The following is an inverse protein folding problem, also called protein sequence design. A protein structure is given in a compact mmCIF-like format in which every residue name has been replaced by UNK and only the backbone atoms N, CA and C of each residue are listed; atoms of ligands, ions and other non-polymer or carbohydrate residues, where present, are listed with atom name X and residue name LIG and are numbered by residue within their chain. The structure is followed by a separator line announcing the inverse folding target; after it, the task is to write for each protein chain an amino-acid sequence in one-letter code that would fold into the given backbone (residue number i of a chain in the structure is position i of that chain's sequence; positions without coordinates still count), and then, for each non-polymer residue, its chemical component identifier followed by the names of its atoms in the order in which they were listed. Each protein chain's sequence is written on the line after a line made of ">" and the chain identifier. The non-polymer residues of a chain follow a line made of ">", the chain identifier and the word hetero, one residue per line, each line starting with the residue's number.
data_IF_108867807276
#
_entry.id   IF_108867807276
#
_cell.length_a   1.000
_cell.length_b   1.000
_cell.length_c   1.000
_cell.angle_alpha   90.00
_cell.angle_beta   90.00
_cell.angle_gamma   90.00
#
_symmetry.space_group_name_H-M   'P 1'
#
loop_
_entity.id
_entity.type
_entity.pdbx_description
1 polymer ?
#
# COMPACT_ATOMS: atom_id res chain seq x y z
N UNK A 1 -4.44 30.75 54.33
CA UNK A 1 -5.36 31.03 53.28
C UNK A 1 -4.62 30.09 52.26
N UNK A 2 -4.95 28.81 51.89
CA UNK A 2 -4.36 28.14 50.68
C UNK A 2 -5.42 27.12 50.18
N UNK A 3 -6.43 27.70 49.99
CA UNK A 3 -7.60 26.63 49.38
C UNK A 3 -8.28 27.45 48.70
N UNK A 4 -8.47 27.51 47.04
CA UNK A 4 -9.05 28.51 46.02
C UNK A 4 -8.34 28.29 44.79
N UNK A 5 -7.67 27.41 44.45
CA UNK A 5 -6.88 27.12 43.31
C UNK A 5 -7.14 25.50 42.34
N UNK A 6 -7.51 24.71 42.93
CA UNK A 6 -7.97 23.13 42.73
C UNK A 6 -9.28 22.87 42.49
N UNK A 7 -10.05 23.63 42.32
CA UNK A 7 -11.44 23.48 42.37
C UNK A 7 -11.62 23.82 40.65
N UNK A 8 -11.08 24.69 39.83
CA UNK A 8 -11.72 24.77 38.37
C UNK A 8 -11.01 23.92 37.70
N UNK A 9 -9.55 23.09 37.39
CA UNK A 9 -8.94 22.32 37.08
C UNK A 9 -9.88 21.29 36.93
N UNK A 10 -9.92 20.73 38.03
CA UNK A 10 -10.83 19.35 38.24
C UNK A 10 -11.99 19.29 37.28
N UNK A 11 -13.10 20.28 36.84
CA UNK A 11 -13.68 20.66 36.84
C UNK A 11 -13.64 20.32 35.14
N UNK A 12 -12.63 21.09 34.41
CA UNK A 12 -12.28 20.85 32.99
C UNK A 12 -11.64 19.94 32.49
N UNK A 13 -10.98 19.11 33.36
CA UNK A 13 -10.58 17.41 33.05
C UNK A 13 -11.69 16.64 32.91
N UNK A 14 -12.79 17.22 33.85
CA UNK A 14 -13.94 15.71 33.80
C UNK A 14 -14.67 15.76 32.49
N UNK A 15 -15.20 17.30 32.50
CA UNK A 15 -15.84 17.54 30.85
C UNK A 15 -15.19 16.88 29.70
N UNK A 16 -13.73 17.59 29.47
CA UNK A 16 -12.92 17.30 28.69
C UNK A 16 -13.01 15.18 28.64
N UNK A 17 -12.59 14.38 29.81
CA UNK A 17 -12.92 12.79 29.71
C UNK A 17 -13.97 12.81 28.94
N UNK A 18 -15.02 13.55 29.46
CA UNK A 18 -16.68 12.88 28.87
C UNK A 18 -16.85 13.33 27.37
N UNK A 19 -16.09 14.41 27.18
CA UNK A 19 -16.19 14.10 25.47
C UNK A 19 -15.45 13.30 24.90
N UNK A 20 -14.33 12.91 25.42
CA UNK A 20 -13.44 12.00 24.12
C UNK A 20 -14.42 10.43 25.07
N UNK A 21 -14.92 10.52 26.01
CA UNK A 21 -15.81 9.25 25.66
C UNK A 21 -16.94 9.48 24.74
N UNK A 22 -17.66 9.88 24.66
CA UNK A 22 -18.83 10.51 24.16
C UNK A 22 -18.47 10.13 22.16
N UNK A 23 -17.39 10.97 22.36
CA UNK A 23 -16.80 10.89 20.55
C UNK A 23 -15.89 9.35 20.26
N UNK A 24 -15.55 8.74 21.29
CA UNK A 24 -15.06 7.21 21.17
C UNK A 24 -16.30 6.18 20.87
N UNK A 25 -17.82 6.58 21.81
CA UNK A 25 -18.50 5.98 21.17
C UNK A 25 -19.54 6.54 20.18
N UNK A 26 -19.16 7.55 20.09
CA UNK A 26 -19.56 8.07 18.60
C UNK A 26 -19.16 7.38 17.25
N UNK A 27 -17.98 7.11 17.52
CA UNK A 27 -16.91 6.42 16.10
C UNK A 27 -17.54 5.40 16.10
N UNK A 28 -17.32 4.51 16.91
CA UNK A 28 -17.96 3.02 17.35
C UNK A 28 -19.53 2.52 16.79
N UNK A 29 -20.67 3.60 17.40
CA UNK A 29 -21.94 3.15 16.67
C UNK A 29 -22.31 4.32 16.01
N UNK A 30 -21.47 5.18 15.14
CA UNK A 30 -22.07 5.99 14.19
C UNK A 30 -21.61 4.67 12.91
N UNK A 31 -22.86 4.58 12.07
CA UNK A 31 -23.06 2.96 11.06
C UNK A 31 -21.71 3.75 10.00
N UNK A 32 -22.15 4.83 9.27
CA UNK A 32 -21.14 5.61 8.74
C UNK A 32 -19.69 5.86 9.34
N UNK A 33 -19.33 6.12 10.26
CA UNK A 33 -18.03 6.57 10.81
C UNK A 33 -17.14 5.25 10.88
N UNK A 34 -18.20 4.20 11.76
CA UNK A 34 -17.55 2.57 11.55
C UNK A 34 -17.33 1.96 10.11
N UNK A 35 -18.35 2.39 9.37
CA UNK A 35 -18.20 1.86 7.66
C UNK A 35 -17.02 2.49 6.89
N UNK A 36 -16.54 3.81 7.21
CA UNK A 36 -15.76 4.48 6.15
C UNK A 36 -14.13 3.63 6.90
N UNK A 37 -14.09 3.87 8.96
CA UNK A 37 -12.97 3.43 9.21
C UNK A 37 -12.48 1.89 8.89
N UNK A 38 -13.58 0.79 8.66
CA UNK A 38 -13.44 -0.55 8.03
C UNK A 38 -12.52 -0.36 7.02
N UNK A 39 -13.65 0.19 5.97
CA UNK A 39 -12.95 0.66 4.31
C UNK A 39 -12.04 1.36 4.44
N UNK A 40 -11.67 1.98 5.05
CA UNK A 40 -9.69 2.68 5.10
C UNK A 40 -9.44 1.39 5.49
N UNK A 41 -9.29 0.72 6.54
CA UNK A 41 -8.42 -0.07 6.99
C UNK A 41 -7.90 -1.01 5.78
N UNK A 42 -8.98 -1.86 5.34
CA UNK A 42 -9.19 -2.91 4.39
C UNK A 42 -8.39 -2.38 2.65
N UNK A 43 -8.53 -1.08 2.64
CA UNK A 43 -7.85 -0.43 1.54
C UNK A 43 -6.35 -0.04 1.59
N UNK A 44 -6.06 0.34 2.95
CA UNK A 44 -4.70 0.17 3.51
C UNK A 44 -3.69 -0.78 3.37
N UNK A 45 -4.19 -1.55 4.34
CA UNK A 45 -3.91 -3.39 4.12
C UNK A 45 -3.57 -3.92 2.60
N UNK A 46 -4.61 -3.71 2.14
CA UNK A 46 -4.52 -4.52 0.25
C UNK A 46 -3.48 -3.38 -0.17
N UNK A 47 -3.72 -2.23 -0.28
CA UNK A 47 -2.36 -1.62 -0.86
C UNK A 47 -1.32 -1.82 -0.33
N UNK A 48 -0.83 -2.11 0.98
CA UNK A 48 0.47 -2.93 1.47
C UNK A 48 0.74 -3.71 0.90
N UNK A 49 -0.25 -5.03 1.00
CA UNK A 49 0.03 -5.98 0.03
C UNK A 49 0.60 -6.35 -1.55
N UNK A 50 -0.04 -5.31 -1.54
CA UNK A 50 0.10 -5.26 -3.44
C UNK A 50 1.61 -4.41 -3.82
N UNK A 51 2.00 -3.61 -2.94
CA UNK A 51 3.51 -3.23 -2.03
C UNK A 51 4.19 -4.84 -2.27
N UNK A 52 4.10 -5.13 -1.29
CA UNK A 52 4.85 -6.09 -1.06
C UNK A 52 4.96 -7.21 -1.88
N UNK A 53 4.22 -7.46 -3.09
CA UNK A 53 4.19 -8.24 -4.11
C UNK A 53 5.33 -7.61 -5.08
N UNK A 54 4.76 -6.31 -5.22
CA UNK A 54 5.61 -5.20 -6.39
C UNK A 54 7.13 -5.24 -5.84
N UNK A 55 7.57 -5.53 -4.97
CA UNK A 55 8.92 -5.39 -4.22
C UNK A 55 9.58 -6.96 -4.10
N UNK A 56 8.70 -8.15 -3.73
CA UNK A 56 9.13 -9.28 -3.90
C UNK A 56 8.96 -10.02 -5.45
N UNK A 57 7.57 -10.03 -5.98
CA UNK A 57 7.47 -11.10 -6.64
C UNK A 57 7.85 -11.34 -8.00
N UNK A 58 8.35 -9.62 -8.52
CA UNK A 58 8.78 -9.36 -9.81
C UNK A 58 10.28 -9.76 -10.17
N UNK A 59 11.22 -9.80 -8.84
CA UNK A 59 12.43 -10.22 -8.89
C UNK A 59 12.43 -11.51 -8.68
N UNK A 60 11.43 -12.37 -7.42
CA UNK A 60 11.80 -13.89 -7.35
C UNK A 60 11.37 -14.54 -9.18
N UNK A 61 10.21 -14.00 -9.56
CA UNK A 61 10.03 -14.58 -10.79
C UNK A 61 10.70 -14.34 -11.85
N UNK A 62 11.44 -13.20 -11.95
CA UNK A 62 12.80 -13.12 -12.71
C UNK A 62 14.18 -14.02 -12.95
N UNK A 63 14.40 -14.29 -11.67
CA UNK A 63 15.32 -15.83 -10.97
C UNK A 63 14.66 -16.65 -11.11
N UNK A 64 13.15 -17.14 -11.25
CA UNK A 64 12.70 -18.14 -11.15
C UNK A 64 13.07 -19.30 -12.81
N UNK A 65 14.29 -20.98 -11.96
CA UNK A 65 14.64 -21.15 -12.74
C UNK A 65 14.30 -22.56 -13.35
N UNK A 66 12.62 -22.36 -12.54
CA UNK A 66 12.03 -24.00 -13.51
C UNK A 66 10.69 -23.68 -13.77
N UNK A 67 9.95 -23.89 -14.92
CA UNK A 67 8.95 -23.14 -15.19
C UNK A 67 7.83 -25.02 -15.23
N UNK A 68 8.52 -26.07 -13.99
CA UNK A 68 7.99 -27.49 -14.14
C UNK A 68 6.54 -26.73 -13.41
N UNK A 69 5.13 -27.81 -13.94
CA UNK A 69 4.01 -27.95 -13.22
C UNK A 69 3.74 -27.60 -11.84
N UNK A 70 4.73 -28.09 -10.95
CA UNK A 70 5.32 -28.20 -9.71
C UNK A 70 5.38 -26.67 -8.68
N UNK A 71 5.22 -26.87 -7.24
CA UNK A 71 5.62 -25.66 -6.59
C UNK A 71 7.35 -25.19 -7.40
N UNK A 72 7.51 -23.81 -7.45
CA UNK A 72 8.52 -23.22 -7.75
C UNK A 72 9.29 -23.73 -6.87
N UNK A 73 10.50 -24.31 -7.33
CA UNK A 73 11.55 -24.24 -6.32
C UNK A 73 12.55 -23.12 -6.45
N UNK A 74 12.59 -22.33 -5.23
CA UNK A 74 13.35 -21.23 -4.44
C UNK A 74 14.80 -21.36 -5.29
N UNK A 75 14.71 -20.40 -6.85
CA UNK A 75 15.57 -20.41 -7.64
C UNK A 75 17.41 -19.97 -6.79
N UNK A 76 17.88 -21.11 -6.97
CA UNK A 76 19.22 -20.60 -6.00
C UNK A 76 20.11 -19.47 -6.45
N UNK A 77 20.04 -18.85 -7.00
CA UNK A 77 20.06 -17.19 -7.70
C UNK A 77 19.68 -16.49 -7.30
N UNK A 78 17.96 -16.56 -7.55
CA UNK A 78 17.14 -15.31 -6.33
C UNK A 78 17.46 -15.58 -4.87
N UNK A 79 17.86 -16.69 -4.32
CA UNK A 79 18.50 -16.68 -2.87
C UNK A 79 20.03 -16.29 -2.89
N UNK A 80 20.75 -16.51 -3.86
CA UNK A 80 22.01 -15.80 -3.54
C UNK A 80 22.18 -14.21 -3.45
N UNK A 81 21.55 -13.89 -4.70
CA UNK A 81 21.50 -12.52 -5.40
C UNK A 81 20.85 -11.76 -4.57
N UNK A 82 19.82 -12.05 -4.26
CA UNK A 82 18.75 -11.08 -3.52
C UNK A 82 18.32 -11.42 -1.94
N UNK A 83 18.08 -12.55 -1.49
CA UNK A 83 17.56 -13.17 -0.13
C UNK A 83 19.01 -13.18 0.85
N UNK A 84 19.56 -13.24 0.00
CA UNK A 84 21.17 -12.95 1.03
C UNK A 84 21.81 -11.85 1.65
N UNK A 85 20.91 -10.56 0.87
CA UNK A 85 21.20 -9.33 1.46
C UNK A 85 20.74 -8.67 3.04
N UNK A 86 19.40 -9.89 3.23
CA UNK A 86 18.26 -9.38 4.65
C UNK A 86 18.49 -10.96 5.01
N UNK A 87 17.67 -10.87 5.96
CA UNK A 87 16.62 -12.22 6.53
C UNK A 87 15.55 -11.62 6.63
N UNK A 88 14.72 -10.31 6.54
CA UNK A 88 13.41 -10.23 6.09
C UNK A 88 13.56 -9.98 4.33
N UNK A 89 12.57 -10.78 4.00
CA UNK A 89 12.51 -11.19 1.96
C UNK A 89 12.41 -9.54 1.76
N UNK A 90 11.22 -9.28 2.36
CA UNK A 90 11.23 -7.49 1.93
C UNK A 90 12.27 -6.35 2.09
N UNK A 91 13.10 -6.69 3.01
CA UNK A 91 14.18 -5.65 3.42
C UNK A 91 15.16 -6.23 1.96
N UNK A 92 15.21 -7.68 1.53
CA UNK A 92 16.64 -7.83 1.10
C UNK A 92 15.81 -7.93 -0.45
N UNK A 93 14.58 -7.61 -0.97
CA UNK A 93 14.08 -7.45 -2.29
C UNK A 93 14.51 -5.41 -2.42
N UNK A 94 14.24 -4.95 -1.39
CA UNK A 94 14.16 -3.51 -1.38
C UNK A 94 16.01 -3.17 -1.41
N UNK A 95 16.92 -4.03 -0.94
CA UNK A 95 18.38 -3.66 -1.07
C UNK A 95 19.06 -3.92 -2.25
N UNK A 96 18.05 -5.30 -2.99
CA UNK A 96 18.36 -5.47 -4.45
C UNK A 96 17.95 -4.50 -5.12
N UNK A 97 16.56 -3.84 -4.93
CA UNK A 97 16.28 -3.12 -5.91
C UNK A 97 17.11 -1.68 -6.03
N UNK A 98 17.61 -1.75 -4.35
CA UNK A 98 18.56 -0.16 -4.50
C UNK A 98 19.54 -0.43 -5.36
N UNK A 99 20.38 -1.46 -5.28
CA UNK A 99 21.73 -1.78 -6.01
C UNK A 99 21.40 -1.51 -7.47
N UNK A 100 20.23 -1.70 -8.43
CA UNK A 100 19.61 -1.21 -9.29
C UNK A 100 19.08 -0.21 -9.75
N UNK A 101 19.34 1.04 -8.26
CA UNK A 101 19.04 2.40 -8.34
C UNK A 101 17.31 2.47 -8.77
N UNK A 102 16.65 1.28 -8.55
CA UNK A 102 14.67 1.51 -8.37
C UNK A 102 14.95 2.75 -7.82
N UNK A 103 14.91 2.18 -6.49
CA UNK A 103 14.56 2.76 -5.16
C UNK A 103 15.82 3.69 -4.62
N UNK A 104 15.48 4.55 -3.46
CA UNK A 104 16.83 4.79 -2.97
C UNK A 104 16.27 4.83 -1.41
N UNK A 105 17.08 5.08 -0.31
CA UNK A 105 17.23 5.29 0.84
C UNK A 105 15.82 6.04 1.85
N UNK A 106 15.29 7.10 1.20
CA UNK A 106 14.07 7.66 1.19
C UNK A 106 12.65 6.70 1.07
N UNK A 107 12.99 5.96 -0.27
CA UNK A 107 12.31 4.88 -0.43
C UNK A 107 11.86 3.65 0.75
N UNK A 108 12.88 3.62 0.87
CA UNK A 108 13.42 2.19 1.75
C UNK A 108 12.34 2.91 3.53
N UNK A 109 13.07 3.91 3.91
CA UNK A 109 12.25 4.85 5.13
C UNK A 109 10.61 4.74 4.59
N UNK A 110 10.09 5.32 3.70
CA UNK A 110 8.68 5.22 3.42
C UNK A 110 8.28 3.96 4.04
N UNK A 111 8.94 2.56 3.20
CA UNK A 111 8.18 1.23 3.67
C UNK A 111 8.35 0.70 5.18
N UNK A 112 9.85 1.01 5.36
CA UNK A 112 9.56 0.53 6.98
C UNK A 112 7.97 1.62 7.60
N UNK A 113 8.20 2.91 7.22
CA UNK A 113 6.91 3.54 8.04
C UNK A 113 5.49 2.76 7.47
N UNK A 114 5.01 2.80 6.47
CA UNK A 114 4.34 1.90 5.95
C UNK A 114 3.93 0.47 6.66
N UNK A 115 4.94 -0.38 7.17
CA UNK A 115 5.19 -1.38 7.92
C UNK A 115 4.62 -0.99 9.03
N UNK A 116 5.20 0.04 9.75
CA UNK A 116 4.62 0.35 10.68
C UNK A 116 2.76 0.65 11.27
N UNK A 117 2.69 1.18 9.88
CA UNK A 117 1.25 1.61 10.33
C UNK A 117 0.02 0.30 9.55
N UNK A 118 1.09 -0.61 8.96
CA UNK A 118 0.30 -1.46 8.44
C UNK A 118 0.00 -2.89 10.01
N UNK A 119 0.90 -2.64 11.00
CA UNK A 119 1.18 -3.24 11.59
C UNK A 119 0.09 -2.94 12.87
N UNK A 120 -0.26 -1.59 13.30
CA UNK A 120 -0.69 -1.37 14.07
C UNK A 120 -1.93 -1.31 13.51
N UNK A 121 -2.61 -1.67 12.37
CA UNK A 121 -3.96 -2.25 12.01
C UNK A 121 -4.21 -2.96 12.11
N UNK A 122 -3.59 -3.65 11.60
CA UNK A 122 -3.31 -5.42 11.75
C UNK A 122 -3.39 -6.09 13.22
N UNK A 123 -2.74 -5.15 14.26
CA UNK A 123 -3.52 -6.28 15.50
C UNK A 123 -3.82 -5.15 16.45
N UNK A 124 -4.09 -3.87 16.05
CA UNK A 124 -5.31 -3.05 16.67
C UNK A 124 -6.33 -2.36 16.39
N UNK A 125 -6.91 -2.47 15.17
CA UNK A 125 -7.85 -2.72 14.56
C UNK A 125 -9.31 -1.96 15.49
N UNK A 126 -9.76 -2.92 16.67
CA UNK A 126 -10.78 -2.74 17.66
C UNK A 126 -10.11 -1.59 18.32
N UNK A 127 -8.49 -0.70 18.75
CA UNK A 127 -8.65 -0.04 19.11
C UNK A 127 -9.15 1.24 17.95
N UNK A 128 -8.10 0.62 16.47
CA UNK A 128 -8.74 2.06 15.89
C UNK A 128 -10.35 2.30 15.41
N UNK A 129 -10.89 1.41 15.91
CA UNK A 129 -13.01 1.45 15.90
C UNK A 129 -13.14 1.99 16.90
N UNK A 130 -12.70 1.94 17.91
CA UNK A 130 -13.25 2.37 19.59
C UNK A 130 -12.82 3.79 19.48
N UNK A 131 -11.51 4.02 19.74
CA UNK A 131 -10.51 5.25 19.96
C UNK A 131 -10.72 6.18 18.89
N UNK A 132 -11.64 7.29 19.04
CA UNK A 132 -11.75 8.55 18.73
C UNK A 132 -10.31 9.02 17.98
N UNK A 133 -9.30 9.27 18.52
CA UNK A 133 -7.73 9.16 17.57
C UNK A 133 -6.60 8.73 17.10
N UNK A 134 -7.32 7.17 17.67
CA UNK A 134 -6.80 6.35 16.16
C UNK A 134 -7.52 6.31 15.04
N UNK A 135 -7.07 6.79 14.11
CA UNK A 135 -6.96 6.92 12.61
C UNK A 135 -6.18 6.17 11.31
N UNK A 136 -7.10 5.25 10.04
CA UNK A 136 -5.83 5.18 9.36
C UNK A 136 -5.74 6.34 8.82
N UNK A 137 -3.81 6.65 8.47
CA UNK A 137 -3.62 7.42 7.49
C UNK A 137 -3.94 7.15 5.96
N UNK A 138 -4.66 7.68 5.40
CA UNK A 138 -5.42 6.87 4.28
C UNK A 138 -4.68 7.84 2.44
N UNK A 139 -4.10 8.72 3.22
CA UNK A 139 -3.11 9.56 2.39
C UNK A 139 -1.97 8.53 2.49
N UNK A 140 -1.07 7.43 3.16
CA UNK A 140 -0.21 7.08 2.81
C UNK A 140 -0.51 5.90 1.67
N UNK A 141 -1.91 5.37 1.20
CA UNK A 141 -2.11 5.03 -0.11
C UNK A 141 -1.39 5.57 -1.67
N UNK A 142 -1.37 6.37 -1.45
CA UNK A 142 -0.62 7.50 -2.30
C UNK A 142 0.65 7.34 -2.37
N UNK A 143 1.37 7.28 -1.17
CA UNK A 143 2.98 7.31 -1.42
C UNK A 143 3.22 5.18 -1.71
N UNK A 144 1.86 4.30 -1.29
CA UNK A 144 2.35 3.06 -1.58
C UNK A 144 1.90 3.38 -3.33
N UNK A 145 1.13 4.11 -4.10
CA UNK A 145 0.88 4.30 -5.79
C UNK A 145 2.44 4.90 -5.99
N UNK A 146 2.43 5.38 -5.38
CA UNK A 146 4.01 6.26 -6.27
C UNK A 146 5.02 5.44 -6.22
N UNK A 147 5.33 4.32 -5.09
CA UNK A 147 6.65 3.16 -4.62
C UNK A 147 6.65 1.98 -5.81
N UNK A 148 4.67 1.93 -5.67
CA UNK A 148 4.38 0.46 -7.04
C UNK A 148 4.59 0.95 -8.14
N UNK A 149 4.17 2.20 -9.06
CA UNK A 149 4.36 2.66 -9.64
C UNK A 149 6.09 3.20 -10.32
N UNK A 150 6.68 3.17 -9.39
CA UNK A 150 8.59 3.30 -9.39
C UNK A 150 8.63 1.70 -9.74
N UNK A 151 8.48 1.53 -9.09
CA UNK A 151 8.91 -0.41 -9.51
C UNK A 151 8.43 -1.13 -10.62
N UNK A 152 6.91 -1.18 -10.98
CA UNK A 152 6.07 -1.95 -11.59
C UNK A 152 6.86 -1.06 -13.26
N UNK A 153 6.82 0.19 -13.38
CA UNK A 153 7.27 0.98 -14.73
C UNK A 153 8.36 0.58 -14.76
N UNK A 154 9.39 0.71 -13.63
CA UNK A 154 10.79 -0.34 -13.83
C UNK A 154 11.08 -1.25 -14.67
N UNK A 155 10.15 -2.73 -14.19
CA UNK A 155 9.61 -3.63 -14.38
C UNK A 155 9.77 -3.89 -15.54
N UNK A 156 8.40 -3.39 -16.09
CA UNK A 156 8.00 -3.23 -17.59
C UNK A 156 8.56 -2.63 -18.71
N UNK A 157 9.50 -1.89 -18.59
CA UNK A 157 10.29 -1.24 -19.34
C UNK A 157 11.27 -1.56 -19.64
N UNK A 158 12.31 -1.97 -18.74
CA UNK A 158 13.59 -2.66 -18.64
C UNK A 158 14.13 -3.96 -19.00
N UNK A 159 12.76 -4.75 -18.21
CA UNK A 159 12.64 -6.61 -18.53
C UNK A 159 11.47 -6.53 -19.77
N UNK A 160 9.92 -6.32 -19.71
CA UNK A 160 9.20 -7.10 -20.30
C UNK A 160 9.06 -6.76 -21.85
N UNK A 161 9.59 -5.05 -21.71
CA UNK A 161 9.07 -4.39 -23.36
C UNK A 161 10.78 -4.96 -23.85
N UNK A 162 11.99 -4.86 -22.99
CA UNK A 162 13.37 -5.45 -23.70
C UNK A 162 13.14 -6.91 -24.48
N UNK A 163 12.42 -7.60 -23.99
CA UNK A 163 12.14 -8.92 -24.67
C UNK A 163 11.25 -9.19 -25.43
N UNK A 164 10.20 -8.35 -25.41
CA UNK A 164 9.15 -8.39 -26.52
C UNK A 164 9.21 -7.73 -27.74
N UNK A 165 9.51 -8.58 -28.89
CA UNK A 165 9.82 -7.71 -30.36
C UNK A 165 8.59 -7.19 -30.84
N UNK A 166 7.57 -6.96 -29.91
CA UNK A 166 6.24 -5.76 -30.70
C UNK A 166 7.11 -4.52 -30.20
N UNK A 167 7.64 -4.38 -29.22
CA UNK A 167 7.83 -3.31 -28.52
C UNK A 167 9.13 -2.79 -28.74
N UNK A 168 10.32 -3.38 -29.93
CA UNK A 168 11.53 -3.02 -30.84
C UNK A 168 11.43 -1.44 -31.22
N UNK A 169 12.32 -0.64 -30.63
CA UNK A 169 12.21 0.34 -30.59
C UNK A 169 11.32 1.47 -30.14
N UNK A 170 10.34 1.19 -29.63
CA UNK A 170 9.04 1.76 -28.83
C UNK A 170 9.96 2.65 -27.60
N UNK A 171 9.97 3.66 -27.72
CA UNK A 171 10.62 4.38 -26.05
C UNK A 171 9.03 4.91 -26.00
N UNK A 172 8.59 4.15 -24.72
CA UNK A 172 7.68 5.01 -23.58
C UNK A 172 7.75 5.84 -22.88
N UNK A 173 6.91 6.80 -22.51
CA UNK A 173 7.23 7.48 -21.45
C UNK A 173 6.37 6.74 -19.90
N UNK A 174 6.65 7.15 -18.86
CA UNK A 174 6.25 7.22 -17.68
C UNK A 174 4.68 6.99 -17.79
N UNK A 175 3.93 8.15 -18.17
CA UNK A 175 2.20 8.25 -18.54
C UNK A 175 1.56 7.55 -19.19
N UNK A 176 2.72 6.40 -20.12
CA UNK A 176 2.44 5.21 -20.89
C UNK A 176 2.16 3.83 -20.84
N UNK A 177 2.62 3.91 -19.27
CA UNK A 177 3.49 2.54 -18.70
C UNK A 177 2.63 2.63 -17.29
N UNK A 178 1.48 1.57 -17.31
CA UNK A 178 0.43 1.45 -16.17
C UNK A 178 0.05 -0.05 -15.55
N UNK A 179 0.19 -0.17 -15.16
CA UNK A 179 0.57 -2.17 -14.64
C UNK A 179 -0.83 -2.46 -13.92
N UNK A 180 -1.01 -3.06 -13.63
CA UNK A 180 -2.63 -3.85 -12.88
C UNK A 180 -2.64 -3.62 -11.76
N UNK A 181 -1.58 -3.69 -10.84
CA UNK A 181 -1.59 -2.67 -9.31
C UNK A 181 -1.37 -1.47 -9.42
N UNK A 182 -1.42 -0.76 -10.53
CA UNK A 182 -1.76 0.58 -10.09
C UNK A 182 -3.38 1.13 -10.64
N UNK A 183 -3.53 0.25 -11.28
CA UNK A 183 -5.03 0.36 -11.90
C UNK A 183 -6.16 0.29 -10.49
N UNK A 184 -5.37 -0.82 -9.74
CA UNK A 184 -6.13 -1.37 -8.66
C UNK A 184 -5.80 -0.13 -7.82
N UNK A 185 -4.62 0.25 -7.16
CA UNK A 185 -4.50 1.21 -6.31
C UNK A 185 -5.23 2.50 -6.07
N UNK A 186 -5.24 2.49 -7.86
CA UNK A 186 -6.10 4.34 -8.18
C UNK A 186 -7.58 4.04 -7.57
N UNK A 187 -7.90 2.55 -8.66
CA UNK A 187 -9.91 2.07 -8.29
C UNK A 187 -9.72 2.29 -6.50
N UNK A 188 -9.05 1.74 -5.65
CA UNK A 188 -8.68 1.31 -4.16
C UNK A 188 -9.39 3.14 -3.79
N UNK A 189 -8.27 3.77 -4.43
CA UNK A 189 -8.23 5.71 -3.60
C UNK A 189 -9.16 6.50 -3.91
N UNK A 190 -10.27 6.29 -5.24
CA UNK A 190 -11.39 6.65 -5.99
C UNK A 190 -12.64 6.26 -4.57
N UNK A 191 -12.57 4.64 -4.21
CA UNK A 191 -13.64 4.02 -3.34
C UNK A 191 -13.29 4.91 -1.89
N UNK A 192 -12.09 4.98 -1.68
CA UNK A 192 -11.28 6.02 -0.25
C UNK A 192 -12.38 7.32 0.17
N UNK A 193 -12.11 8.43 -1.68
CA UNK A 193 -12.64 9.52 -1.65
C UNK A 193 -13.76 9.37 -1.18
N UNK A 194 -15.01 8.18 -1.70
CA UNK A 194 -16.07 8.52 -1.86
C UNK A 194 -16.56 8.84 -2.92
N UNK A 195 -15.43 8.35 -4.01
CA UNK A 195 -16.13 8.79 -5.70
C UNK A 195 -16.32 7.63 -5.96
N UNK A 196 -16.97 7.69 -7.67
CA UNK A 196 -17.46 6.70 -8.36
C UNK A 196 -16.26 6.25 -9.09
N UNK A 197 -16.04 5.08 -9.35
CA UNK A 197 -14.82 4.43 -10.21
C UNK A 197 -15.65 3.93 -11.72
N UNK A 198 -16.48 4.27 -11.42
CA UNK A 198 -17.95 4.02 -12.74
C UNK A 198 -16.79 4.75 -14.11
N UNK A 199 -15.85 5.83 -13.99
CA UNK A 199 -15.25 6.12 -15.00
C UNK A 199 -14.15 5.13 -15.38
N UNK A 200 -13.35 4.75 -14.52
CA UNK A 200 -12.05 4.19 -14.79
C UNK A 200 -12.86 2.49 -15.26
N UNK A 201 -14.04 2.08 -15.08
CA UNK A 201 -14.92 1.17 -15.78
C UNK A 201 -15.41 1.23 -17.03
N UNK A 202 -15.80 2.59 -17.21
CA UNK A 202 -16.46 2.42 -18.47
C UNK A 202 -14.75 2.53 -19.59
N UNK A 203 -13.64 2.93 -18.97
CA UNK A 203 -12.80 3.13 -20.08
C UNK A 203 -12.38 1.57 -20.24
N UNK A 204 -12.29 0.87 -18.95
CA UNK A 204 -11.84 -0.29 -18.92
C UNK A 204 -13.03 -1.27 -20.40
N UNK A 205 -14.11 -0.92 -20.00
CA UNK A 205 -14.87 -1.58 -21.17
C UNK A 205 -15.15 -1.16 -22.35
N UNK A 206 -14.65 0.12 -22.68
CA UNK A 206 -14.55 1.04 -23.69
C UNK A 206 -12.81 0.13 -24.37
N UNK A 207 -11.56 -0.18 -23.74
CA UNK A 207 -10.43 -0.74 -24.04
C UNK A 207 -11.18 -1.99 -24.93
N UNK A 208 -11.09 -2.92 -23.33
CA UNK A 208 -12.12 -4.39 -23.62
C UNK A 208 -12.52 -4.56 -25.02
N UNK A 209 -13.41 -4.06 -25.31
CA UNK A 209 -14.44 -3.99 -26.47
C UNK A 209 -13.74 -3.67 -27.82
N UNK A 210 -12.81 -2.50 -27.54
CA UNK A 210 -12.33 -2.32 -28.97
C UNK A 210 -11.14 -3.53 -29.44
N UNK A 211 -10.25 -4.30 -28.29
CA UNK A 211 -10.07 -5.44 -28.36
C UNK A 211 -10.23 -7.00 -28.59
N UNK A 212 -11.65 -6.87 -28.45
CA UNK A 212 -12.34 -8.29 -28.46
C UNK A 212 -12.60 -8.85 -29.91
N UNK A 213 -11.23 -9.35 -30.66
CA UNK A 213 -11.23 -10.33 -31.69
C UNK A 213 -11.44 -11.66 -31.26
#
# INVERSE_FOLDING_TARGET
>A
MVDGQRSSSDGDALAKNQDEAFRSWEKLLNPEILRKNLIASSLFLSGYEILQSSIIDHIRDFFCDDFSLGEPTKSKKYHDVCLSLDKSPVRASLMWLKQMDIVDDTDIAFVDELRRHRNDIAHELPRILETHHAEVNIQLLQQIYLLVSKIDRWWIREVEMSVNPDFDGIEASDEEITSGNMVLIQVMHLVAMGEDSGTIWREFQDYFNKHKA
#
